data_IF_415123946769
#
_entry.id   IF_415123946769
#
_cell.length_a   1.000
_cell.length_b   1.000
_cell.length_c   1.000
_cell.angle_alpha   90.00
_cell.angle_beta   90.00
_cell.angle_gamma   90.00
#
_symmetry.space_group_name_H-M   'P 1'
#
loop_
_entity.id
_entity.type
_entity.pdbx_description
1 polymer ?
#
# COMPACT_ATOMS: atom_id res chain seq x y z
N UNK A 1 8.13 -5.84 -5.45
CA UNK A 1 7.17 -4.81 -4.91
C UNK A 1 5.57 -5.96 -4.45
N UNK A 2 4.82 -5.89 -5.85
CA UNK A 2 3.56 -6.83 -5.32
C UNK A 2 3.63 -8.23 -4.22
N UNK A 3 4.21 -9.08 -4.27
CA UNK A 3 4.34 -10.19 -3.90
C UNK A 3 4.47 -9.96 -2.28
N UNK A 4 5.47 -8.84 -2.08
CA UNK A 4 5.73 -8.53 -0.30
C UNK A 4 4.40 -7.80 0.00
N UNK A 5 3.93 -6.68 -1.10
CA UNK A 5 2.53 -5.85 -0.37
C UNK A 5 1.74 -6.89 0.27
N UNK A 6 1.36 -7.90 -1.07
CA UNK A 6 0.21 -9.21 -1.07
C UNK A 6 0.51 -9.63 0.87
N UNK A 7 1.63 -10.29 0.63
CA UNK A 7 2.29 -10.75 1.80
C UNK A 7 1.64 -9.86 3.21
N UNK A 8 1.79 -8.43 3.11
CA UNK A 8 1.73 -7.51 4.28
C UNK A 8 0.33 -7.49 4.78
N UNK A 9 -0.46 -7.39 2.97
CA UNK A 9 -1.89 -7.06 3.46
C UNK A 9 -2.84 -8.91 3.64
N UNK A 10 -2.18 -9.56 3.59
CA UNK A 10 -3.28 -10.87 3.71
C UNK A 10 -2.47 -11.56 5.52
N UNK A 11 -1.15 -10.83 5.71
CA UNK A 11 -1.08 -11.61 7.16
C UNK A 11 -1.51 -10.49 8.03
N UNK A 12 -1.96 -9.25 7.56
CA UNK A 12 -2.59 -8.10 8.33
C UNK A 12 -4.41 -8.56 8.53
N UNK A 13 -4.35 -9.66 7.60
CA UNK A 13 -6.19 -9.87 7.56
C UNK A 13 -6.79 -9.21 6.47
N UNK A 14 -6.10 -8.19 5.84
CA UNK A 14 -6.67 -7.51 4.61
C UNK A 14 -7.15 -9.12 3.55
N UNK A 15 -8.35 -8.96 2.91
CA UNK A 15 -9.09 -9.98 1.52
C UNK A 15 -8.59 -8.64 0.05
N UNK A 16 -8.06 -9.36 -0.46
CA UNK A 16 -7.78 -8.64 -1.48
C UNK A 16 -8.65 -8.79 -2.40
N UNK A 17 -8.94 -7.97 -3.05
CA UNK A 17 -9.98 -8.05 -4.01
C UNK A 17 -9.85 -8.12 -5.68
N UNK A 18 -8.72 -7.58 -5.56
CA UNK A 18 -7.86 -6.98 -7.61
C UNK A 18 -6.67 -6.07 -7.09
N UNK A 19 -5.87 -6.36 -8.18
CA UNK A 19 -4.76 -5.64 -7.90
C UNK A 19 -4.31 -5.04 -9.29
N UNK A 20 -3.79 -3.84 -9.54
CA UNK A 20 -4.05 -2.86 -10.87
C UNK A 20 -2.36 -1.97 -10.78
N UNK A 21 -1.81 -2.35 -11.26
CA UNK A 21 -0.24 -1.71 -11.58
C UNK A 21 -0.20 -1.03 -12.81
N UNK A 22 0.41 0.35 -12.92
CA UNK A 22 0.82 1.11 -14.09
C UNK A 22 2.23 1.40 -13.78
N UNK A 23 2.88 1.21 -15.19
CA UNK A 23 4.60 2.24 -15.05
C UNK A 23 4.29 3.10 -16.06
N UNK A 24 4.81 4.52 -15.18
CA UNK A 24 4.63 6.01 -16.44
C UNK A 24 6.11 5.63 -17.02
N UNK A 25 5.73 6.74 -17.98
CA UNK A 25 6.93 7.25 -18.57
C UNK A 25 7.44 8.65 -18.54
N UNK A 26 8.11 9.02 -18.64
CA UNK A 26 9.82 8.47 -18.41
C UNK A 26 10.10 7.33 -17.49
N UNK A 27 9.36 7.89 -16.38
CA UNK A 27 9.65 6.82 -14.69
C UNK A 27 8.54 7.08 -13.99
N UNK A 28 7.95 6.30 -12.57
CA UNK A 28 6.93 6.54 -11.80
C UNK A 28 6.22 5.37 -11.97
N UNK A 29 5.85 4.78 -10.57
CA UNK A 29 4.86 3.73 -10.41
C UNK A 29 3.80 4.08 -9.76
N UNK A 30 2.63 3.53 -10.24
CA UNK A 30 1.48 3.43 -9.24
C UNK A 30 0.47 1.82 -9.62
N UNK A 31 0.31 1.43 -8.07
CA UNK A 31 -0.24 0.05 -7.68
C UNK A 31 -1.43 0.54 -7.20
N UNK A 32 -2.10 -0.37 -6.70
CA UNK A 32 -3.95 0.16 -5.82
C UNK A 32 -4.12 -1.58 -5.51
N UNK A 33 -4.53 -1.31 -4.56
CA UNK A 33 -5.15 -3.14 -3.96
C UNK A 33 -6.50 -3.11 -3.24
N UNK A 34 -7.66 -3.17 -4.86
CA UNK A 34 -8.55 -3.23 -3.76
C UNK A 34 -8.61 -4.30 -2.85
N UNK A 35 -9.67 -3.92 -1.54
CA UNK A 35 -9.53 -4.28 -0.09
C UNK A 35 -11.20 -4.61 -0.17
N UNK A 36 -11.59 -5.76 0.39
CA UNK A 36 -12.39 -5.94 0.76
C UNK A 36 -12.88 -5.01 1.64
N UNK A 37 -12.54 -3.88 2.38
CA UNK A 37 -13.08 -3.11 3.05
C UNK A 37 -12.07 -1.84 2.83
N UNK A 38 -12.39 -1.16 1.65
CA UNK A 38 -11.87 0.08 1.18
C UNK A 38 -10.29 -0.17 0.07
N UNK A 39 -9.34 -0.10 0.79
CA UNK A 39 -8.23 0.39 -0.85
C UNK A 39 -6.69 0.38 0.18
N UNK A 40 -5.26 -0.19 -1.02
CA UNK A 40 -4.28 0.66 -0.76
C UNK A 40 -3.99 0.66 -1.97
N UNK A 41 -3.17 1.84 -1.49
CA UNK A 41 -2.39 2.32 -3.00
C UNK A 41 -1.10 2.95 -2.90
N UNK A 42 -0.24 2.73 -4.09
CA UNK A 42 1.63 2.78 -4.22
C UNK A 42 1.55 3.96 -5.17
N UNK A 43 2.04 5.17 -4.88
CA UNK A 43 2.45 5.65 -5.86
C UNK A 43 4.44 6.01 -5.54
N UNK A 44 4.85 5.73 -6.74
CA UNK A 44 6.65 6.43 -6.69
C UNK A 44 6.49 7.46 -7.58
N UNK A 45 7.75 8.46 -6.79
CA UNK A 45 7.85 9.74 -7.83
C UNK A 45 9.55 9.50 -7.63
N UNK A 46 9.61 8.89 -8.62
CA UNK A 46 11.59 8.96 -8.59
C UNK A 46 12.01 10.37 -8.70
N UNK A 47 11.85 11.04 -9.68
CA UNK A 47 11.79 12.85 -9.78
C UNK A 47 12.54 13.29 -8.31
N UNK A 48 11.61 13.16 -7.41
CA UNK A 48 11.61 13.43 -6.03
C UNK A 48 12.01 12.31 -5.20
N UNK A 49 12.61 11.35 -5.87
CA UNK A 49 13.02 10.36 -4.90
C UNK A 49 12.13 9.77 -3.61
N UNK A 50 10.56 9.94 -3.86
CA UNK A 50 9.95 9.90 -2.88
C UNK A 50 8.73 8.90 -3.28
N UNK A 51 8.33 7.92 -2.13
CA UNK A 51 7.17 6.75 -2.60
C UNK A 51 6.04 7.92 -1.34
N UNK A 52 4.55 7.47 -1.68
CA UNK A 52 3.69 7.81 -1.23
C UNK A 52 2.89 6.46 -1.37
N UNK A 53 2.21 6.08 0.09
CA UNK A 53 1.57 4.84 0.17
C UNK A 53 0.07 4.99 1.07
N UNK A 54 -1.15 4.59 0.79
CA UNK A 54 -2.01 5.91 1.44
C UNK A 54 -2.76 4.10 1.81
N UNK A 55 -3.19 3.77 2.90
CA UNK A 55 -3.82 2.19 3.14
C UNK A 55 -5.16 3.40 4.24
N UNK A 56 -6.41 2.87 3.45
CA UNK A 56 -7.39 3.38 4.09
C UNK A 56 -8.36 1.86 4.10
N UNK A 57 -8.49 1.99 5.39
CA UNK A 57 -9.38 0.82 6.52
C UNK A 57 -10.26 1.30 7.30
N UNK A 58 -11.39 0.79 7.60
CA UNK A 58 -12.54 0.76 8.69
C UNK A 58 -12.09 0.30 9.86
N UNK A 59 -11.54 -1.14 9.90
CA UNK A 59 -11.07 -1.55 10.65
C UNK A 59 -9.68 -1.59 10.85
N UNK A 60 -9.22 -0.78 12.37
CA UNK A 60 -7.93 -0.76 13.52
C UNK A 60 -7.21 -1.32 13.66
N UNK A 61 -7.55 -2.64 13.74
CA UNK A 61 -7.27 -3.64 14.14
C UNK A 61 -6.03 -4.66 12.97
N UNK A 62 -6.67 -4.30 11.97
CA UNK A 62 -5.67 -4.71 10.77
C UNK A 62 -4.71 -3.65 10.16
N UNK A 63 -5.61 -2.50 10.56
CA UNK A 63 -4.43 -1.32 9.84
C UNK A 63 -3.57 -1.65 11.07
N UNK A 64 -3.23 -1.60 12.32
CA UNK A 64 -2.06 -1.41 13.25
C UNK A 64 -1.40 -2.85 12.78
N UNK A 65 -2.05 -3.55 12.28
CA UNK A 65 -0.83 -5.10 12.20
C UNK A 65 -0.38 -5.10 10.68
N UNK A 66 -1.17 -3.95 9.64
CA UNK A 66 -0.33 -3.45 8.35
C UNK A 66 0.99 -2.39 8.51
N UNK A 67 0.82 -1.49 9.41
CA UNK A 67 1.55 -0.65 10.30
C UNK A 67 3.14 -1.10 11.02
N UNK A 68 2.31 -2.13 11.52
CA UNK A 68 3.90 -3.22 12.56
C UNK A 68 4.45 -3.74 11.44
N UNK A 69 3.97 -4.52 10.18
CA UNK A 69 4.44 -5.24 9.14
C UNK A 69 5.21 -4.80 8.37
N UNK A 70 4.65 -3.79 7.91
CA UNK A 70 5.44 -2.73 6.64
C UNK A 70 6.51 -2.13 7.69
N UNK A 71 7.47 -2.76 7.42
CA UNK A 71 9.53 -2.24 7.79
C UNK A 71 9.70 -1.03 7.38
N UNK A 72 8.44 0.11 7.45
CA UNK A 72 8.59 1.63 6.62
C UNK A 72 8.42 2.34 7.20
N UNK A 73 9.50 3.68 7.31
CA UNK A 73 9.12 4.61 7.95
C UNK A 73 7.12 5.22 7.86
N UNK A 74 6.75 5.21 8.76
CA UNK A 74 5.20 6.15 8.09
C UNK A 74 5.17 7.18 8.69
N UNK A 75 4.98 7.86 7.92
CA UNK A 75 4.52 9.38 8.46
C UNK A 75 3.07 9.29 8.64
N UNK A 76 3.30 9.47 9.84
CA UNK A 76 1.83 10.03 10.08
C UNK A 76 1.53 11.46 9.95
N UNK A 77 0.51 11.89 9.02
CA UNK A 77 0.13 13.00 8.90
C UNK A 77 -0.73 13.72 10.18
N UNK A 78 0.10 14.79 10.64
CA UNK A 78 -0.51 15.32 11.65
C UNK A 78 -1.97 16.19 11.78
#
# INVERSE_FOLDING_TARGET
MKKSFDHVLTESGFTILNFMEHFFQPQGYTAIWLLGESHFALHTFPEENKTYIELSSCNEQMYDLFIKLIKLPVLKES
#
